data_IF_822003860666
#
_entry.id   IF_822003860666
#
_cell.length_a   1.000
_cell.length_b   1.000
_cell.length_c   1.000
_cell.angle_alpha   90.00
_cell.angle_beta   90.00
_cell.angle_gamma   90.00
#
_symmetry.space_group_name_H-M   'P 1'
#
loop_
_entity.id
_entity.type
_entity.pdbx_description
1 polymer ?
#
# COMPACT_ATOMS: atom_id res chain seq x y z
N UNK A 1 -17.75 -5.42 6.34
CA UNK A 1 -17.00 -6.45 6.50
C UNK A 1 -16.03 -5.67 7.64
N UNK A 2 -16.20 -6.49 9.14
CA UNK A 2 -15.26 -5.87 10.30
C UNK A 2 -13.70 -5.96 9.97
N UNK A 3 -13.37 -6.82 9.09
CA UNK A 3 -12.06 -6.98 8.32
C UNK A 3 -11.56 -5.69 7.78
N UNK A 4 -12.29 -5.34 6.84
CA UNK A 4 -11.70 -4.12 6.34
C UNK A 4 -11.74 -2.65 6.53
N UNK A 5 -12.06 -2.76 8.01
CA UNK A 5 -11.57 -1.65 9.22
C UNK A 5 -10.82 -2.05 9.87
N UNK A 6 -10.62 -2.91 10.28
CA UNK A 6 -9.01 -3.61 10.54
C UNK A 6 -8.17 -3.26 9.59
N UNK A 7 -8.08 -3.88 8.58
CA UNK A 7 -6.84 -3.52 7.26
C UNK A 7 -7.00 -2.00 7.37
N UNK A 8 -7.91 -1.09 7.14
CA UNK A 8 -7.58 0.22 7.20
C UNK A 8 -6.69 0.89 8.30
N UNK A 9 -6.49 0.19 9.42
CA UNK A 9 -5.72 0.55 10.42
C UNK A 9 -4.18 0.18 10.32
N UNK A 10 -4.54 -1.55 9.84
CA UNK A 10 -3.48 -2.32 10.21
C UNK A 10 -2.39 -2.54 9.01
N UNK A 11 -2.76 -2.60 7.84
CA UNK A 11 -1.89 -2.05 6.61
C UNK A 11 -1.46 -0.51 6.80
N UNK A 12 -1.67 0.48 7.45
CA UNK A 12 -0.91 1.38 6.81
C UNK A 12 0.29 1.51 7.93
N UNK A 13 -0.14 1.23 8.99
CA UNK A 13 0.99 0.60 10.36
C UNK A 13 1.87 -0.07 10.26
N UNK A 14 1.40 -1.32 9.53
CA UNK A 14 2.48 -1.96 8.77
C UNK A 14 3.49 -1.38 7.78
N UNK A 15 3.17 -0.78 7.16
CA UNK A 15 4.24 0.11 6.37
C UNK A 15 5.10 1.43 7.83
N UNK A 16 4.08 1.54 8.23
CA UNK A 16 5.10 2.99 9.44
C UNK A 16 5.91 1.96 10.22
N UNK A 17 5.60 0.48 10.64
CA UNK A 17 6.20 0.06 11.54
C UNK A 17 7.73 -0.34 10.14
N UNK A 18 7.63 -0.85 9.49
CA UNK A 18 8.52 -1.41 8.39
C UNK A 18 9.77 0.28 8.35
N UNK A 19 8.66 1.36 7.95
CA UNK A 19 9.87 2.17 7.40
C UNK A 19 10.69 2.42 9.09
N UNK A 20 10.19 2.23 10.00
CA UNK A 20 10.50 2.58 11.41
C UNK A 20 11.82 1.49 11.97
N UNK A 21 11.53 0.57 11.59
CA UNK A 21 12.50 -0.51 11.98
C UNK A 21 13.60 -0.43 10.82
N UNK A 22 13.67 -0.01 9.56
CA UNK A 22 14.43 0.33 8.78
C UNK A 22 16.07 1.09 9.01
N UNK A 23 15.73 2.17 10.14
CA UNK A 23 16.94 2.99 10.65
C UNK A 23 17.33 3.83 9.54
N UNK A 24 16.54 4.40 8.36
CA UNK A 24 17.14 5.41 7.58
C UNK A 24 17.16 6.35 8.12
N UNK A 25 17.50 7.94 7.34
CA UNK A 25 17.69 9.27 7.65
C UNK A 25 16.05 9.43 7.83
N UNK A 26 15.61 10.83 8.29
CA UNK A 26 14.69 10.89 8.82
C UNK A 26 13.98 11.92 7.65
N UNK A 27 14.68 12.17 7.16
CA UNK A 27 13.75 13.50 5.78
C UNK A 27 13.61 12.04 4.72
N UNK A 28 14.37 11.01 4.43
CA UNK A 28 13.74 9.69 3.64
C UNK A 28 12.84 8.88 4.66
N UNK A 29 13.00 8.50 5.94
CA UNK A 29 11.51 8.00 6.10
C UNK A 29 10.61 9.05 6.25
N UNK A 30 10.30 10.27 6.24
CA UNK A 30 9.34 10.99 6.24
C UNK A 30 8.70 11.12 4.69
N UNK A 31 9.47 11.41 3.65
CA UNK A 31 9.35 11.13 2.52
C UNK A 31 8.38 9.85 1.77
N UNK A 32 9.07 8.98 2.63
CA UNK A 32 8.20 7.27 2.63
C UNK A 32 6.83 7.10 2.98
N UNK A 33 6.94 7.54 4.18
CA UNK A 33 5.55 7.67 5.23
C UNK A 33 4.62 8.43 4.30
N UNK A 34 4.73 9.51 3.94
CA UNK A 34 4.25 10.25 3.32
C UNK A 34 3.56 10.27 1.71
N UNK A 35 4.10 9.16 1.28
CA UNK A 35 4.01 8.27 0.24
C UNK A 35 2.99 6.87 0.34
N UNK A 36 3.68 5.91 1.55
CA UNK A 36 3.72 4.69 1.63
C UNK A 36 1.94 4.88 2.32
N UNK A 37 2.25 5.69 3.34
CA UNK A 37 0.59 5.47 4.38
C UNK A 37 -0.59 5.97 3.51
N UNK A 38 -0.66 7.44 2.82
CA UNK A 38 -2.01 7.46 1.99
C UNK A 38 -2.08 6.60 1.01
N UNK A 39 -0.78 5.56 0.49
CA UNK A 39 -1.28 4.98 -0.69
C UNK A 39 -2.04 3.73 0.08
N UNK A 40 -1.40 2.85 0.71
CA UNK A 40 -2.26 1.99 1.35
C UNK A 40 -3.47 2.56 2.39
N UNK A 41 -3.69 3.44 2.53
CA UNK A 41 -5.17 3.67 3.03
C UNK A 41 -6.08 4.22 2.10
N UNK A 42 -5.94 4.56 0.85
CA UNK A 42 -6.54 4.26 -0.47
C UNK A 42 -6.64 3.50 -1.36
N UNK A 43 -5.54 1.87 -0.95
CA UNK A 43 -5.85 0.63 -1.43
C UNK A 43 -7.26 -0.35 -1.01
N UNK A 44 -6.96 -0.03 0.24
CA UNK A 44 -8.02 -0.44 1.20
C UNK A 44 -9.80 0.19 0.95
N UNK A 45 -9.65 1.66 1.12
CA UNK A 45 -10.75 2.49 0.40
C UNK A 45 -11.05 1.80 -0.72
N UNK A 46 -10.50 2.10 -1.71
CA UNK A 46 -11.22 1.58 -3.03
C UNK A 46 -11.63 0.01 -3.31
N UNK A 47 -11.03 -0.87 -2.70
CA UNK A 47 -11.34 -2.15 -2.18
C UNK A 47 -12.43 -2.70 -1.61
N UNK A 48 -12.85 -1.86 -0.69
CA UNK A 48 -14.00 -1.95 0.14
C UNK A 48 -15.31 -2.18 -0.76
N UNK A 49 -15.56 -1.64 -1.16
CA UNK A 49 -16.35 -1.60 -2.13
C UNK A 49 -17.15 -2.56 -3.07
N UNK A 50 -16.01 -3.51 -3.85
CA UNK A 50 -15.77 -4.55 -4.38
C UNK A 50 -16.06 -5.64 -3.37
N UNK A 51 -15.50 -5.57 -2.14
CA UNK A 51 -15.79 -6.93 -0.46
C UNK A 51 -17.01 -6.19 -0.65
N UNK A 52 -17.83 -5.52 -0.53
CA UNK A 52 -19.27 -5.48 0.21
C UNK A 52 -19.97 -5.72 -0.97
N UNK A 53 -19.83 -6.10 -2.64
CA UNK A 53 -20.38 -6.07 -3.33
C UNK A 53 -21.50 -4.86 -3.83
N UNK A 54 -20.72 -3.26 -3.33
CA UNK A 54 -21.58 -2.20 -2.80
C UNK A 54 -22.26 -1.93 -4.67
N UNK A 55 -23.55 -2.41 -5.22
CA UNK A 55 -24.26 -1.92 -6.00
C UNK A 55 -24.69 -0.24 -6.29
N UNK A 56 -23.41 0.14 -6.90
CA UNK A 56 -23.35 1.70 -7.12
C UNK A 56 -24.03 2.08 -8.37
N UNK A 57 -24.98 1.16 -8.82
CA UNK A 57 -25.85 1.69 -10.07
C UNK A 57 -26.72 2.11 -10.40
N UNK A 58 -27.34 1.79 -9.27
CA UNK A 58 -28.52 2.99 -8.91
C UNK A 58 -28.35 4.22 -8.28
N UNK A 59 -27.87 3.95 -7.45
CA UNK A 59 -28.00 5.21 -6.45
C UNK A 59 -27.31 7.04 -7.16
N UNK A 60 -27.87 8.05 -6.89
CA UNK A 60 -27.34 9.21 -7.49
C UNK A 60 -25.81 9.49 -7.44
N UNK A 61 -24.82 8.99 -6.34
CA UNK A 61 -23.54 9.35 -6.41
C UNK A 61 -22.84 8.39 -6.79
N UNK A 62 -22.90 7.14 -7.47
CA UNK A 62 -22.37 5.65 -7.59
C UNK A 62 -21.64 6.52 -9.44
N UNK A 63 -20.40 6.34 -9.10
CA UNK A 63 -19.40 6.39 -10.52
C UNK A 63 -19.88 5.36 -11.65
N UNK A 64 -21.33 4.67 -11.66
CA UNK A 64 -21.73 3.39 -12.81
C UNK A 64 -20.89 2.59 -12.76
N UNK A 65 -19.92 2.27 -11.85
CA UNK A 65 -18.77 0.71 -12.55
C UNK A 65 -19.53 -0.32 -11.60
N UNK A 66 -19.71 -1.38 -12.69
CA UNK A 66 -19.92 -3.00 -12.18
C UNK A 66 -18.92 -2.90 -10.92
N UNK A 67 -19.22 -3.62 -10.30
CA UNK A 67 -18.53 -4.20 -8.55
C UNK A 67 -16.85 -5.06 -8.85
N UNK A 68 -16.74 -5.22 -10.19
CA UNK A 68 -15.34 -5.89 -10.73
C UNK A 68 -14.47 -4.68 -10.79
N UNK A 69 -14.77 -4.01 -10.91
CA UNK A 69 -13.78 -2.43 -11.23
C UNK A 69 -13.28 -2.51 -10.16
N UNK A 70 -13.97 -2.55 -9.12
CA UNK A 70 -13.14 -1.78 -7.87
C UNK A 70 -11.85 -2.14 -7.27
N UNK A 71 -11.64 -3.93 -7.26
CA UNK A 71 -10.43 -4.46 -7.58
C UNK A 71 -8.82 -4.01 -8.27
N UNK A 72 -9.74 -3.56 -9.32
CA UNK A 72 -8.43 -3.11 -11.05
C UNK A 72 -7.93 -1.57 -10.01
N UNK A 73 -9.05 -0.73 -9.55
CA UNK A 73 -9.14 0.48 -9.10
C UNK A 73 -8.10 0.68 -8.04
N UNK A 74 -8.51 -0.76 -6.46
CA UNK A 74 -7.39 -0.84 -5.54
C UNK A 74 -5.68 -1.18 -5.96
N UNK A 75 -5.65 -2.11 -7.12
CA UNK A 75 -4.33 -2.77 -7.72
C UNK A 75 -3.47 -0.98 -8.22
N UNK A 76 -4.37 0.05 -8.67
CA UNK A 76 -3.41 1.14 -8.84
C UNK A 76 -2.65 1.79 -7.75
N UNK A 77 -2.82 2.02 -6.37
CA UNK A 77 -2.33 2.24 -5.28
C UNK A 77 -1.48 0.90 -5.09
N UNK A 78 -1.46 0.09 -5.11
CA UNK A 78 -0.77 -1.33 -4.46
C UNK A 78 0.40 -1.08 -5.64
N UNK A 79 0.14 -0.66 -7.07
CA UNK A 79 1.45 -0.73 -8.12
C UNK A 79 2.02 0.78 -7.62
N UNK A 80 1.36 1.27 -6.96
CA UNK A 80 2.07 3.11 -6.40
C UNK A 80 3.22 2.35 -5.36
N UNK A 81 2.51 1.72 -4.42
CA UNK A 81 3.47 1.63 -2.97
C UNK A 81 4.84 0.61 -3.70
N UNK A 82 4.76 -0.38 -4.58
CA UNK A 82 5.63 -1.47 -4.81
C UNK A 82 6.36 -0.47 -6.32
N UNK A 83 5.95 0.72 -6.93
CA UNK A 83 6.96 1.59 -7.74
C UNK A 83 8.08 2.38 -6.65
N UNK A 84 7.49 2.73 -5.71
CA UNK A 84 7.97 3.82 -4.53
C UNK A 84 9.08 2.91 -3.88
N UNK A 85 8.48 1.72 -3.10
CA UNK A 85 9.79 0.79 -2.24
C UNK A 85 11.04 0.20 -3.40
N UNK A 86 10.36 0.04 -5.07
CA UNK A 86 11.65 -0.68 -5.81
C UNK A 86 12.02 0.56 -6.24
N UNK A 87 11.77 1.64 -6.80
CA UNK A 87 12.64 2.50 -7.96
C UNK A 87 12.70 3.33 -6.94
N UNK A 88 11.43 4.28 -6.19
CA UNK A 88 12.09 5.15 -5.65
C UNK A 88 13.32 5.18 -4.18
N UNK A 89 12.85 4.37 -3.52
CA UNK A 89 14.13 4.17 -2.56
C UNK A 89 15.53 3.62 -3.36
N UNK A 90 15.51 2.68 -4.32
CA UNK A 90 16.07 1.87 -4.95
C UNK A 90 17.09 3.06 -5.76
N UNK A 91 16.90 4.10 -5.74
CA UNK A 91 17.62 5.41 -6.18
C UNK A 91 18.95 5.70 -4.95
N UNK A 92 18.08 5.61 -4.07
CA UNK A 92 19.17 6.38 -2.72
C UNK A 92 19.48 5.16 -1.86
N UNK A 93 19.05 3.47 -2.27
CA UNK A 93 19.54 2.35 -1.83
C UNK A 93 21.54 2.10 -1.44
N UNK A 94 22.00 2.41 -2.66
CA UNK A 94 23.53 2.29 -2.72
C UNK A 94 23.97 3.34 -1.96
N UNK A 95 23.65 4.37 -1.24
CA UNK A 95 23.87 5.04 -0.27
C UNK A 95 23.98 4.57 1.59
N UNK A 96 22.98 3.42 1.16
CA UNK A 96 22.72 3.24 2.67
C UNK A 96 23.58 1.99 2.96
N UNK A 97 23.41 1.50 4.38
CA UNK A 97 24.67 0.72 5.03
C UNK A 97 23.77 -1.08 4.95
N UNK A 98 24.79 -1.56 4.51
CA UNK A 98 23.79 -3.00 4.38
C UNK A 98 23.02 -3.59 5.12
N UNK A 99 22.81 -2.94 6.12
CA UNK A 99 22.05 -3.51 6.81
C UNK A 99 20.61 -3.13 6.52
N UNK A 100 20.65 -2.04 5.93
CA UNK A 100 18.99 -1.19 5.51
C UNK A 100 18.85 -1.71 4.32
N UNK A 101 19.70 -1.69 3.20
CA UNK A 101 19.76 -2.81 2.41
C UNK A 101 19.31 -4.13 2.39
N UNK A 102 19.59 -5.05 3.14
CA UNK A 102 18.81 -6.02 3.59
C UNK A 102 17.02 -6.02 3.86
N UNK A 103 17.27 -4.58 4.92
CA UNK A 103 15.68 -4.38 5.53
C UNK A 103 14.65 -4.68 4.13
N UNK A 104 15.55 -3.49 3.13
CA UNK A 104 14.42 -3.32 2.02
C UNK A 104 14.19 -4.24 0.95
N UNK A 105 15.12 -5.48 1.14
CA UNK A 105 14.86 -6.63 0.20
C UNK A 105 13.66 -7.19 0.94
N UNK A 106 14.18 -7.56 1.97
CA UNK A 106 13.18 -8.35 2.61
C UNK A 106 11.94 -7.31 2.82
N UNK A 107 11.56 -6.49 2.97
CA UNK A 107 10.62 -5.55 2.54
C UNK A 107 9.81 -6.06 1.45
N UNK A 108 10.40 -5.58 0.14
CA UNK A 108 9.79 -5.84 -1.05
C UNK A 108 8.86 -7.27 -1.12
N UNK A 109 9.86 -8.41 -0.58
CA UNK A 109 9.54 -9.30 -1.22
C UNK A 109 8.13 -9.86 -0.36
N UNK A 110 8.23 -9.89 1.18
CA UNK A 110 7.49 -10.12 2.13
C UNK A 110 6.04 -8.95 1.25
N UNK A 111 6.38 -7.90 0.76
CA UNK A 111 5.17 -7.50 0.84
C UNK A 111 4.81 -7.94 -0.79
N UNK A 112 4.98 -8.03 -1.51
CA UNK A 112 4.41 -9.58 -2.83
C UNK A 112 4.05 -10.26 -2.45
N UNK A 113 4.87 -11.26 -1.49
CA UNK A 113 4.20 -12.81 -0.95
C UNK A 113 2.77 -12.91 0.08
N UNK A 114 2.60 -11.62 0.17
CA UNK A 114 2.17 -11.41 1.44
C UNK A 114 0.41 -10.71 0.87
N UNK A 115 0.55 -9.44 0.04
CA UNK A 115 -0.02 -8.68 -0.18
C UNK A 115 -0.52 -8.91 -1.72
N UNK A 116 0.52 -9.31 -2.55
CA UNK A 116 0.56 -9.65 -4.13
C UNK A 116 -1.29 -10.22 -4.62
N UNK A 117 -1.60 -11.03 -3.86
CA UNK A 117 -3.03 -11.57 -3.94
C UNK A 117 -4.09 -10.93 -3.34
N UNK A 118 -3.89 -9.78 -2.86
CA UNK A 118 -4.86 -8.82 -2.46
C UNK A 118 -5.27 -7.60 -3.37
N UNK A 119 -5.02 -7.55 -4.42
CA UNK A 119 -5.30 -6.36 -5.48
C UNK A 119 -7.43 -6.30 -5.67
#
# INVERSE_FOLDING_TARGET
SYRYVDWFLTVPLLLVELVAVMGLASAIQSSLLKRLVPAAAAMILLGYPGDVKLDLNGDAAGLGLDPSWWGLLSTIPFLYILYVLFVEIGKSLSSQSAKVQGLLKGARLLLIATWGVYP
#
